data_IF_724861081147
#
_entry.id   IF_724861081147
#
_cell.length_a   1.000
_cell.length_b   1.000
_cell.length_c   1.000
_cell.angle_alpha   90.00
_cell.angle_beta   90.00
_cell.angle_gamma   90.00
#
_symmetry.space_group_name_H-M   'P 1'
#
loop_
_entity.id
_entity.type
_entity.pdbx_description
1 polymer ?
#
# COMPACT_ATOMS: atom_id res chain seq x y z
N UNK A 1 5.24 -13.17 -10.70
CA UNK A 1 6.05 -12.37 -9.94
C UNK A 1 5.49 -11.92 -9.07
N UNK A 2 4.19 -11.32 -9.95
CA UNK A 2 2.86 -10.53 -9.47
C UNK A 2 2.05 -11.17 -8.48
N UNK A 3 1.85 -12.69 -8.47
CA UNK A 3 1.29 -13.25 -7.00
C UNK A 3 2.31 -13.30 -6.06
N UNK A 4 3.46 -13.13 -6.05
CA UNK A 4 4.11 -13.15 -4.63
C UNK A 4 4.57 -11.42 -4.08
N UNK A 5 4.46 -10.86 -5.15
CA UNK A 5 4.19 -9.27 -4.76
C UNK A 5 2.74 -9.13 -3.63
N UNK A 6 1.63 -9.62 -4.03
CA UNK A 6 0.71 -9.52 -3.87
C UNK A 6 0.58 -10.28 -2.05
N UNK A 7 1.36 -11.22 -2.49
CA UNK A 7 1.01 -12.15 -0.74
C UNK A 7 1.89 -11.26 -0.11
N UNK A 8 3.40 -10.79 -0.35
CA UNK A 8 3.67 -9.79 1.04
C UNK A 8 2.49 -8.33 1.04
N UNK A 9 1.56 -8.00 0.08
CA UNK A 9 0.73 -7.12 0.34
C UNK A 9 0.03 -7.72 1.77
N UNK A 10 -0.43 -9.04 1.66
CA UNK A 10 -1.50 -10.16 2.16
C UNK A 10 -1.31 -10.11 3.31
N UNK A 11 0.27 -10.23 3.58
CA UNK A 11 1.30 -10.39 4.92
C UNK A 11 1.22 -9.04 5.81
N UNK A 12 1.21 -8.06 5.19
CA UNK A 12 1.41 -6.35 5.54
C UNK A 12 -0.37 -6.28 6.00
N UNK A 13 -1.22 -6.68 5.12
CA UNK A 13 -2.64 -6.84 5.80
C UNK A 13 -3.23 -7.71 7.31
N UNK A 14 -2.17 -8.32 7.01
CA UNK A 14 -2.31 -9.53 8.33
C UNK A 14 -1.85 -8.82 9.47
N UNK A 15 -0.78 -8.36 9.45
CA UNK A 15 0.15 -7.28 10.39
C UNK A 15 -0.89 -6.22 10.79
N UNK A 16 -2.08 -5.49 9.79
CA UNK A 16 -2.28 -4.60 10.01
C UNK A 16 -3.64 -5.10 10.99
N UNK A 17 -4.26 -6.02 10.85
CA UNK A 17 -5.21 -6.54 11.43
C UNK A 17 -5.33 -7.04 12.78
N UNK A 18 -3.65 -7.63 12.96
CA UNK A 18 -3.21 -7.76 14.39
C UNK A 18 -2.69 -6.84 15.40
N UNK A 19 -2.62 -5.72 14.38
CA UNK A 19 -2.22 -4.82 15.32
C UNK A 19 -3.92 -3.25 15.76
N UNK A 20 -4.64 -4.12 15.06
CA UNK A 20 -6.01 -3.53 15.10
C UNK A 20 -6.43 -2.59 14.61
N UNK A 21 -5.76 -2.67 13.30
CA UNK A 21 -6.04 -1.34 11.89
C UNK A 21 -6.99 -2.06 11.50
N UNK A 22 -7.08 -1.51 10.24
CA UNK A 22 -8.50 -1.96 8.82
C UNK A 22 -7.27 -2.76 8.05
N UNK A 23 -7.65 -4.08 7.92
CA UNK A 23 -6.08 -5.14 6.86
C UNK A 23 -6.16 -4.58 5.84
N UNK A 24 -5.59 -3.47 5.64
CA UNK A 24 -4.74 -3.06 4.21
C UNK A 24 -3.66 -3.18 4.41
N UNK A 25 -2.92 -3.95 3.56
CA UNK A 25 -1.42 -3.95 3.76
C UNK A 25 -0.79 -3.35 1.95
N UNK A 26 0.54 -3.10 1.64
CA UNK A 26 0.94 -2.23 0.34
C UNK A 26 1.87 -2.39 0.22
N UNK A 27 2.87 -2.99 -0.78
CA UNK A 27 3.69 -2.89 -1.71
C UNK A 27 4.08 -2.00 -2.54
N UNK A 28 5.49 -1.64 -2.68
CA UNK A 28 6.27 -0.84 -4.18
C UNK A 28 6.78 -1.53 -4.55
N UNK A 29 7.11 -1.56 -6.07
CA UNK A 29 7.92 -2.71 -6.59
C UNK A 29 8.59 -1.73 -7.54
N UNK A 30 9.84 -1.72 -7.52
CA UNK A 30 10.91 -0.93 -8.54
C UNK A 30 11.78 -2.16 -9.36
N UNK A 31 11.37 -2.41 -10.67
CA UNK A 31 12.39 -3.31 -11.64
C UNK A 31 12.56 -4.66 -11.09
N UNK A 32 11.06 -5.23 -10.30
CA UNK A 32 10.83 -6.46 -9.59
C UNK A 32 11.39 -6.84 -8.48
N UNK A 33 11.77 -5.24 -7.48
CA UNK A 33 11.98 -5.16 -6.28
C UNK A 33 11.19 -4.35 -5.31
N UNK A 34 11.01 -5.24 -4.28
CA UNK A 34 10.18 -4.20 -3.02
C UNK A 34 11.26 -3.25 -2.93
N UNK A 35 10.62 -2.01 -2.84
CA UNK A 35 11.21 -0.94 -2.44
C UNK A 35 10.67 -0.13 -1.05
N UNK A 36 9.03 -0.83 -0.61
CA UNK A 36 8.39 0.04 0.07
C UNK A 36 7.75 -1.26 0.76
N UNK A 37 7.26 -1.48 1.98
CA UNK A 37 6.25 -2.48 2.22
C UNK A 37 5.88 -1.76 3.22
N UNK A 38 3.83 -1.93 3.40
CA UNK A 38 3.48 -1.45 4.72
C UNK A 38 2.45 -1.52 4.79
N UNK A 39 1.51 -1.11 6.04
CA UNK A 39 0.24 -1.34 6.41
C UNK A 39 -0.53 -0.38 6.67
N UNK A 40 -1.72 -0.47 6.88
CA UNK A 40 -2.95 0.78 7.55
C UNK A 40 -2.33 0.77 8.80
N UNK A 41 -2.10 2.53 9.11
CA UNK A 41 -1.54 2.84 10.31
C UNK A 41 -2.34 4.34 10.87
N UNK A 42 -4.15 4.29 10.66
CA UNK A 42 -4.94 5.39 10.77
C UNK A 42 -5.06 5.38 12.36
N UNK A 43 -5.77 4.03 13.16
CA UNK A 43 -5.79 4.09 14.60
C UNK A 43 -4.42 3.97 15.51
N UNK A 44 -2.83 3.87 15.19
CA UNK A 44 -1.87 3.73 15.75
C UNK A 44 -1.75 5.33 15.88
N UNK A 45 -1.50 5.87 14.55
CA UNK A 45 -1.24 7.41 14.65
C UNK A 45 -2.53 8.46 15.02
N UNK A 46 -3.26 7.74 15.03
CA UNK A 46 -4.81 8.65 15.53
C UNK A 46 -4.54 10.11 14.16
N UNK A 47 -4.76 9.48 12.35
CA UNK A 47 -4.40 10.35 11.28
C UNK A 47 -4.98 9.61 10.43
N UNK A 48 -6.42 10.14 10.02
CA UNK A 48 -7.31 9.12 8.99
C UNK A 48 -6.51 9.41 7.40
N UNK A 49 -5.96 9.83 7.17
CA UNK A 49 -4.65 9.80 6.21
C UNK A 49 -3.50 9.15 5.56
N UNK A 50 -3.31 8.16 7.09
CA UNK A 50 -2.45 7.43 7.11
C UNK A 50 -2.97 5.77 6.17
N UNK A 51 -3.22 5.73 5.37
CA UNK A 51 -3.75 4.94 4.69
C UNK A 51 -2.50 4.05 4.51
N UNK A 52 -2.51 2.44 4.47
CA UNK A 52 -0.93 1.86 3.95
C UNK A 52 -0.65 2.43 2.59
N UNK A 53 -1.37 3.16 1.19
CA UNK A 53 -1.02 3.68 0.12
C UNK A 53 0.21 4.97 0.46
N UNK A 54 -0.48 5.95 1.19
CA UNK A 54 -0.24 6.54 2.26
C UNK A 54 1.28 6.88 2.42
N UNK A 55 1.40 5.61 3.64
CA UNK A 55 2.57 5.42 4.21
C UNK A 55 3.67 4.91 3.58
N UNK A 56 3.46 3.67 2.40
CA UNK A 56 4.26 3.34 1.11
C UNK A 56 4.80 5.02 0.49
N UNK A 57 4.12 5.91 0.01
CA UNK A 57 4.41 6.76 -0.54
C UNK A 57 5.66 7.39 0.51
N UNK A 58 4.99 7.99 1.56
CA UNK A 58 6.07 8.48 2.82
C UNK A 58 7.37 8.48 2.54
N UNK A 59 7.24 6.96 2.96
CA UNK A 59 8.86 6.37 3.58
C UNK A 59 9.39 6.15 2.02
N UNK A 60 9.04 6.50 0.47
CA UNK A 60 9.99 6.37 -0.02
C UNK A 60 10.32 8.08 -0.34
N UNK A 61 9.45 9.25 -0.03
CA UNK A 61 9.95 10.35 -0.17
C UNK A 61 10.65 10.68 0.61
N UNK A 62 10.51 10.20 1.62
CA UNK A 62 11.77 10.50 2.88
C UNK A 62 13.38 9.80 2.49
N UNK A 63 13.03 8.80 1.91
CA UNK A 63 14.10 8.19 1.38
C UNK A 63 14.84 8.55 0.38
N UNK A 64 14.34 8.98 -0.67
CA UNK A 64 14.44 9.41 -1.57
C UNK A 64 15.30 11.13 -1.56
N UNK A 65 14.49 11.91 -0.83
CA UNK A 65 14.78 13.33 -0.43
C UNK A 65 16.15 12.87 0.56
N UNK A 66 16.00 12.09 1.24
CA UNK A 66 17.39 12.00 2.14
C UNK A 66 18.84 11.25 1.58
N UNK A 67 18.46 11.09 -0.03
CA UNK A 67 19.52 11.08 -1.09
C UNK A 67 19.73 12.13 -1.61
N UNK A 68 19.33 12.84 -1.77
CA UNK A 68 19.48 14.18 -2.49
C UNK A 68 18.56 14.23 -3.57
N UNK A 69 17.70 13.51 -4.14
CA UNK A 69 17.07 13.51 -5.29
C UNK A 69 16.03 14.96 -5.18
N UNK A 70 16.21 15.25 -6.55
CA UNK A 70 14.80 16.78 -6.83
C UNK A 70 13.61 15.84 -6.93
N UNK A 71 12.41 16.78 -7.51
CA UNK A 71 11.20 16.69 -7.65
C UNK A 71 10.98 16.18 -9.00
N UNK A 72 11.64 16.52 -10.11
CA UNK A 72 11.92 15.75 -11.11
C UNK A 72 12.47 14.42 -11.20
N UNK A 73 13.17 14.37 -10.38
CA UNK A 73 13.93 12.53 -10.18
C UNK A 73 12.98 11.77 -9.37
N UNK A 74 12.49 12.36 -8.34
CA UNK A 74 11.28 11.36 -7.62
C UNK A 74 10.57 11.64 -8.36
N UNK A 75 9.84 12.34 -9.54
CA UNK A 75 8.72 12.06 -10.45
C UNK A 75 9.57 11.11 -11.34
N UNK A 76 10.10 10.84 -11.72
CA UNK A 76 10.93 9.97 -12.67
C UNK A 76 10.55 8.42 -11.92
N UNK A 77 11.77 8.49 -11.13
CA UNK A 77 11.72 7.78 -9.91
C UNK A 77 9.88 6.61 -9.64
N UNK A 78 9.07 7.59 -9.46
CA UNK A 78 7.59 6.62 -9.36
C UNK A 78 7.20 6.19 -10.72
N UNK A 79 7.39 6.55 -11.71
CA UNK A 79 6.86 6.59 -13.03
C UNK A 79 7.37 5.02 -13.18
N UNK A 80 8.61 4.63 -12.65
CA UNK A 80 8.75 3.02 -12.72
C UNK A 80 8.58 2.41 -11.83
N UNK A 81 7.53 2.51 -11.04
CA UNK A 81 7.01 1.91 -9.49
C UNK A 81 5.50 1.09 -9.95
N UNK A 82 5.49 0.28 -9.36
CA UNK A 82 4.15 -0.61 -9.75
C UNK A 82 3.52 -0.77 -8.33
N UNK A 83 2.71 -0.46 -7.87
CA UNK A 83 1.77 -0.50 -6.21
C UNK A 83 1.00 -1.93 -6.16
N UNK A 84 1.32 -2.70 -5.83
CA UNK A 84 0.17 -3.61 -5.34
C UNK A 84 -0.48 -3.59 -3.64
N UNK A 85 -1.41 -3.65 -3.46
CA UNK A 85 -2.48 -3.10 -2.01
C UNK A 85 -3.79 -4.48 -2.48
N UNK A 86 -4.18 -4.55 -1.36
CA UNK A 86 -5.04 -5.70 -0.67
C UNK A 86 -6.44 -5.34 -1.11
N UNK A 87 -6.66 -4.14 -1.16
CA UNK A 87 -7.78 -3.39 -1.03
C UNK A 87 -7.77 -2.13 -2.16
N UNK A 88 -8.97 -2.40 -2.99
CA UNK A 88 -8.58 -0.69 -4.26
C UNK A 88 -8.90 0.34 -3.48
N UNK A 89 -7.65 1.56 -4.06
CA UNK A 89 -7.59 2.75 -3.43
C UNK A 89 -8.87 3.47 -3.04
N UNK A 90 -8.88 3.89 -1.90
CA UNK A 90 -9.93 5.22 -2.06
C UNK A 90 -9.34 6.39 -2.77
N UNK A 91 -10.45 6.94 -2.66
CA UNK A 91 -10.24 8.57 -3.40
C UNK A 91 -9.20 9.07 -3.28
N UNK A 92 -8.64 9.29 -1.70
CA UNK A 92 -7.93 10.51 -1.49
C UNK A 92 -6.36 9.64 -1.92
N UNK A 93 -6.37 8.17 -2.20
CA UNK A 93 -5.12 7.24 -2.16
C UNK A 93 -5.04 7.22 -3.64
N UNK A 94 -6.12 7.06 -4.70
CA UNK A 94 -6.56 7.08 -5.87
C UNK A 94 -5.99 8.29 -5.89
N UNK A 95 -6.33 9.57 -6.27
CA UNK A 95 -5.71 11.03 -6.14
C UNK A 95 -4.75 11.38 -6.14
N UNK A 96 -3.51 10.35 -4.87
CA UNK A 96 -2.59 10.81 -4.44
C UNK A 96 -1.32 9.44 -5.52
N UNK A 97 -1.69 8.90 -5.51
CA UNK A 97 -0.78 7.79 -6.35
C UNK A 97 -1.66 8.56 -8.40
N UNK A 98 -2.31 8.99 -8.63
CA UNK A 98 -2.27 9.88 -9.93
C UNK A 98 -1.51 11.05 -9.83
N UNK A 99 -1.01 11.81 -8.64
CA UNK A 99 -0.52 12.77 -8.98
C UNK A 99 1.08 12.78 -8.94
N UNK A 100 1.21 11.41 -7.80
CA UNK A 100 2.92 11.31 -8.01
C UNK A 100 3.27 10.55 -9.19
N UNK A 101 2.22 9.69 -9.90
CA UNK A 101 2.29 9.49 -11.38
C UNK A 101 2.98 8.23 -11.35
N UNK A 102 2.29 7.51 -10.43
CA UNK A 102 2.73 5.84 -9.95
C UNK A 102 2.29 5.34 -11.30
N UNK A 103 3.50 4.04 -12.20
CA UNK A 103 3.02 3.72 -13.27
C UNK A 103 1.49 2.97 -12.91
N UNK A 104 1.67 1.55 -12.41
CA UNK A 104 0.13 0.77 -12.33
C UNK A 104 0.03 0.30 -10.69
N UNK A 105 -1.51 -0.10 -10.66
CA UNK A 105 -1.62 -0.17 -9.36
C UNK A 105 -2.45 -1.59 -9.50
N UNK A 106 -2.45 -2.27 -8.58
CA UNK A 106 -3.02 -3.85 -8.41
C UNK A 106 -3.51 -3.86 -7.36
N UNK A 107 -4.75 -4.19 -7.40
CA UNK A 107 -5.68 -4.84 -6.05
C UNK A 107 -6.58 -5.94 -6.38
N UNK A 108 -6.49 -6.96 -4.93
CA UNK A 108 -7.21 -8.34 -5.17
C UNK A 108 -8.95 -7.56 -4.75
N UNK A 109 -9.29 -6.42 -3.55
CA UNK A 109 -10.39 -6.59 -2.99
C UNK A 109 -11.12 -5.43 -3.22
N UNK A 110 -12.15 -5.00 -3.91
CA UNK A 110 -12.94 -3.94 -3.23
C UNK A 110 -13.76 -3.15 -2.22
N UNK A 111 -13.20 -2.52 -1.93
CA UNK A 111 -13.63 -1.73 -0.75
C UNK A 111 -14.79 -2.27 0.08
N UNK A 112 -16.19 -2.62 -0.62
CA UNK A 112 -17.25 -3.04 -0.49
C UNK A 112 -17.03 -4.63 0.17
N UNK A 113 -16.31 -5.03 -0.49
CA UNK A 113 -16.08 -6.37 -0.09
C UNK A 113 -15.66 -6.47 1.37
N UNK A 114 -14.30 -5.66 1.72
CA UNK A 114 -13.48 -5.76 2.85
C UNK A 114 -14.25 -5.34 4.09
N UNK A 115 -15.20 -4.32 4.04
CA UNK A 115 -16.38 -4.12 5.14
C UNK A 115 -17.05 -4.92 5.26
N UNK A 116 -17.47 -5.55 4.42
CA UNK A 116 -19.12 -6.32 4.67
C UNK A 116 -19.13 -7.77 4.61
N UNK A 117 -17.71 -8.49 3.94
CA UNK A 117 -17.59 -9.88 4.39
C UNK A 117 -16.38 -9.96 5.43
N UNK A 118 -17.15 -10.91 6.20
CA UNK A 118 -16.21 -11.75 7.63
C UNK A 118 -15.52 -12.11 7.05
N UNK A 119 -16.04 -13.42 5.92
CA UNK A 119 -14.92 -14.29 5.93
C UNK A 119 -13.72 -13.82 4.92
N UNK A 120 -13.67 -12.61 4.90
CA UNK A 120 -12.41 -12.29 4.10
C UNK A 120 -11.07 -11.61 5.32
N UNK A 121 -11.72 -11.51 6.62
CA UNK A 121 -10.70 -10.98 7.97
C UNK A 121 -10.29 -12.98 7.67
N UNK A 122 -10.76 -13.88 7.72
CA UNK A 122 -10.70 -15.03 8.31
C UNK A 122 -9.83 -15.43 7.39
N UNK A 123 -10.07 -15.16 5.82
CA UNK A 123 -8.84 -15.74 4.74
C UNK A 123 -7.67 -14.66 5.02
N UNK A 124 -7.77 -13.76 5.34
CA UNK A 124 -6.26 -12.81 5.64
C UNK A 124 -5.80 -13.40 6.98
N UNK A 125 -6.11 -13.87 8.15
CA UNK A 125 -6.03 -14.21 9.49
C UNK A 125 -5.41 -15.88 9.23
N UNK A 126 -5.65 -16.16 7.84
CA UNK A 126 -5.33 -18.19 8.15
C UNK A 126 -6.56 -18.83 9.14
N UNK A 127 -7.43 -18.00 9.91
CA UNK A 127 -8.33 -19.08 10.60
C UNK A 127 -9.54 -19.06 9.69
N UNK A 128 -9.50 -20.57 9.83
CA UNK A 128 -9.98 -21.71 9.17
C UNK A 128 -11.31 -21.86 9.80
#
# INVERSE_FOLDING_TARGET
>A
MAAAFMELALEQAKSALDNLEVPVGCVIVEDGKVISSVSNKTNATRDATRHAEMEAIDVLLRQWQSMGLDQPQVAEKFAGCDLYVTCEPCIMCATALSIIGIREVYNIFISAELAYKPWLKVLLTGLV
#
